data_IF_815640204030
#
_entry.id   IF_815640204030
#
_cell.length_a   1.000
_cell.length_b   1.000
_cell.length_c   1.000
_cell.angle_alpha   90.00
_cell.angle_beta   90.00
_cell.angle_gamma   90.00
#
_symmetry.space_group_name_H-M   'P 1'
#
loop_
_entity.id
_entity.type
_entity.pdbx_description
1 polymer ?
#
# COMPACT_ATOMS: atom_id res chain seq x y z
N UNK A 1 36.68 41.90 5.83
CA UNK A 1 36.33 41.01 5.36
C UNK A 1 35.20 40.74 5.84
N UNK A 2 34.53 41.05 4.70
CA UNK A 2 32.80 40.71 4.97
C UNK A 2 32.75 39.40 4.69
N UNK A 3 32.16 38.82 6.12
CA UNK A 3 31.58 37.13 5.81
C UNK A 3 29.81 37.59 5.24
N UNK A 4 29.34 36.98 3.66
CA UNK A 4 28.43 36.37 3.12
C UNK A 4 27.80 35.47 3.75
N UNK A 5 26.59 35.69 4.66
CA UNK A 5 25.66 34.66 5.37
C UNK A 5 24.72 34.15 4.16
N UNK A 6 25.54 32.89 3.67
CA UNK A 6 24.32 32.18 2.53
C UNK A 6 23.37 31.31 3.24
N UNK A 7 22.06 31.94 3.15
CA UNK A 7 21.10 31.21 3.33
C UNK A 7 20.66 29.98 3.08
N UNK A 8 21.19 28.67 3.07
CA UNK A 8 20.25 27.76 2.28
C UNK A 8 18.91 27.22 2.70
N UNK A 9 17.61 28.24 1.45
CA UNK A 9 16.64 27.63 0.90
C UNK A 9 16.61 26.01 1.20
N UNK A 10 15.95 25.66 1.93
CA UNK A 10 15.37 24.04 1.72
C UNK A 10 14.26 24.35 0.89
N UNK A 11 14.12 23.20 -0.57
CA UNK A 11 13.17 23.55 -1.24
C UNK A 11 12.51 22.17 -0.85
N UNK A 12 11.63 22.35 -0.08
CA UNK A 12 10.94 21.29 -0.23
C UNK A 12 10.22 20.96 -1.20
N UNK A 13 10.53 20.08 -1.98
CA UNK A 13 9.21 19.64 -3.58
C UNK A 13 8.05 18.95 -2.49
N UNK A 14 7.54 19.41 -3.22
CA UNK A 14 5.67 18.14 -3.15
C UNK A 14 5.67 16.90 -3.23
N UNK A 15 6.15 15.69 -2.81
CA UNK A 15 6.26 14.70 -2.98
C UNK A 15 4.74 14.39 -4.24
N UNK A 16 4.67 14.36 -5.46
CA UNK A 16 3.59 14.07 -6.24
C UNK A 16 3.39 12.21 -6.93
N UNK A 17 2.39 12.13 -5.88
CA UNK A 17 2.30 10.36 -5.83
C UNK A 17 1.89 10.28 -7.32
N UNK A 18 1.22 10.83 -8.11
CA UNK A 18 1.01 9.93 -9.42
C UNK A 18 1.88 9.33 -10.21
N UNK A 19 3.30 9.15 -9.87
CA UNK A 19 3.70 7.81 -10.65
C UNK A 19 3.45 6.84 -10.42
N UNK A 20 3.08 6.35 -9.16
CA UNK A 20 2.95 5.08 -8.33
C UNK A 20 1.58 4.22 -8.55
N UNK A 21 0.74 5.22 -8.50
CA UNK A 21 -0.19 4.85 -8.57
C UNK A 21 -0.96 4.95 -10.00
N UNK A 22 -1.30 3.48 -10.25
CA UNK A 22 -2.38 3.54 -11.72
C UNK A 22 -3.53 3.10 -11.75
N UNK A 23 -4.27 4.01 -12.43
CA UNK A 23 -5.79 3.96 -12.25
C UNK A 23 -6.33 3.15 -13.67
N UNK A 24 -6.93 2.20 -13.07
CA UNK A 24 -7.71 1.18 -14.29
C UNK A 24 -9.20 1.49 -14.32
N UNK A 25 -9.90 2.14 -15.37
CA UNK A 25 -11.15 1.96 -15.38
C UNK A 25 -11.84 0.72 -15.53
N UNK A 26 -13.05 0.98 -14.57
CA UNK A 26 -13.99 -0.10 -14.42
C UNK A 26 -15.36 -0.06 -14.35
N UNK A 27 -16.05 -1.17 -14.51
CA UNK A 27 -17.79 -1.00 -14.95
C UNK A 27 -18.76 0.30 -14.00
N UNK A 28 -17.89 -0.13 -12.58
CA UNK A 28 -18.92 1.17 -12.16
C UNK A 28 -17.74 2.40 -10.66
N UNK A 29 -16.40 1.76 -11.21
CA UNK A 29 -15.41 2.94 -10.51
C UNK A 29 -14.18 2.40 -10.76
N UNK A 30 -13.53 3.91 -11.05
CA UNK A 30 -12.07 3.30 -11.54
C UNK A 30 -11.45 2.64 -10.07
N UNK A 31 -10.11 2.10 -10.63
CA UNK A 31 -9.62 0.81 -9.13
C UNK A 31 -8.25 1.46 -9.43
N UNK A 32 -7.74 1.52 -8.57
CA UNK A 32 -6.55 2.30 -7.91
C UNK A 32 -5.24 1.14 -6.96
N UNK A 33 -4.04 0.75 -8.32
CA UNK A 33 -3.12 0.21 -7.92
C UNK A 33 -2.22 0.81 -7.64
N UNK A 34 -1.40 0.28 -6.87
CA UNK A 34 0.20 0.83 -6.45
C UNK A 34 1.16 -0.07 -6.27
N UNK A 35 2.29 -0.10 -6.70
CA UNK A 35 3.40 -0.39 -6.05
C UNK A 35 4.09 -0.03 -5.02
N UNK A 36 4.06 -0.86 -3.89
CA UNK A 36 4.71 -0.75 -2.59
C UNK A 36 5.66 -1.86 -2.19
N UNK A 37 7.02 -1.18 -1.65
CA UNK A 37 7.99 -2.13 -0.94
C UNK A 37 7.18 -2.11 0.30
N UNK A 38 7.27 -3.48 0.76
CA UNK A 38 7.14 -3.68 2.58
C UNK A 38 8.36 -4.25 2.95
N UNK A 39 9.04 -2.94 3.27
CA UNK A 39 11.09 -2.81 3.62
C UNK A 39 11.04 -4.07 5.33
N UNK A 40 12.06 -4.78 4.96
CA UNK A 40 12.28 -5.12 5.88
C UNK A 40 12.52 -4.57 7.44
N UNK A 41 11.50 -5.09 8.75
CA UNK A 41 11.39 -4.35 10.32
C UNK A 41 10.25 -3.05 10.00
N UNK A 42 9.79 -2.79 8.52
CA UNK A 42 8.86 -1.53 8.81
C UNK A 42 7.46 -2.30 8.51
N UNK A 43 7.14 -3.76 8.51
CA UNK A 43 5.82 -3.75 8.33
C UNK A 43 5.96 -5.52 9.49
N UNK A 44 4.80 -5.86 9.78
CA UNK A 44 4.96 -7.44 10.25
C UNK A 44 3.97 -8.36 9.63
N UNK A 45 3.96 -9.26 9.75
CA UNK A 45 2.74 -10.21 9.00
C UNK A 45 2.06 -10.43 10.61
N UNK A 46 0.69 -10.62 10.33
CA UNK A 46 -0.73 -10.88 11.38
C UNK A 46 -0.38 -11.90 12.27
N UNK A 47 0.53 -12.50 13.04
CA UNK A 47 0.44 -13.84 13.48
C UNK A 47 -0.65 -14.24 14.02
N UNK A 48 -1.28 -13.68 14.78
CA UNK A 48 -2.66 -14.26 15.11
C UNK A 48 -3.98 -14.74 13.97
N UNK A 49 -3.98 -14.06 13.24
CA UNK A 49 -4.50 -14.28 12.09
C UNK A 49 -4.10 -15.29 11.17
N UNK A 50 -2.69 -15.51 10.84
CA UNK A 50 -2.19 -16.32 10.11
C UNK A 50 -2.55 -16.73 8.63
N UNK A 51 -1.98 -17.67 8.18
CA UNK A 51 -2.93 -17.85 6.71
C UNK A 51 -3.79 -18.57 6.90
N UNK A 52 -5.31 -18.58 6.83
CA UNK A 52 -6.00 -19.26 6.95
C UNK A 52 -6.90 -19.60 6.07
N UNK A 53 -7.92 -20.35 5.64
CA UNK A 53 -8.65 -21.05 4.80
C UNK A 53 -9.30 -19.70 3.64
N UNK A 54 -8.66 -20.29 2.48
CA UNK A 54 -8.98 -19.45 1.55
C UNK A 54 -8.06 -18.48 1.14
N UNK A 55 -6.72 -18.58 1.98
CA UNK A 55 -5.78 -18.17 1.77
C UNK A 55 -5.46 -16.81 2.25
N UNK A 56 -6.50 -16.20 2.91
CA UNK A 56 -6.43 -14.93 3.34
C UNK A 56 -5.46 -14.50 4.63
N UNK A 57 -4.47 -13.68 4.93
CA UNK A 57 -3.91 -13.64 5.57
C UNK A 57 -3.79 -11.54 5.87
N UNK A 58 -3.14 -10.91 6.70
CA UNK A 58 -2.79 -9.47 6.70
C UNK A 58 -1.29 -9.16 7.33
N UNK A 59 -0.82 -8.22 6.41
CA UNK A 59 0.60 -7.29 6.97
C UNK A 59 0.15 -5.69 7.69
N UNK A 60 0.47 -6.08 8.79
CA UNK A 60 0.53 -4.59 9.65
C UNK A 60 1.64 -3.76 9.44
N UNK A 61 1.51 -2.47 9.20
CA UNK A 61 2.06 -1.75 8.46
C UNK A 61 2.06 0.07 9.17
N UNK A 62 3.45 0.20 10.25
CA UNK A 62 2.92 1.72 11.02
C UNK A 62 2.72 2.60 9.60
N UNK A 63 1.57 3.48 10.39
CA UNK A 63 1.32 4.74 9.11
C UNK A 63 2.21 5.38 8.70
N UNK A 64 3.23 6.04 9.40
CA UNK A 64 4.54 6.61 8.81
C UNK A 64 5.13 5.71 8.02
N UNK A 65 5.28 4.39 7.61
CA UNK A 65 5.75 4.07 6.37
C UNK A 65 4.60 3.84 5.61
N UNK A 66 3.40 4.25 5.81
CA UNK A 66 2.78 4.32 4.22
C UNK A 66 2.65 5.16 3.60
N UNK A 67 2.87 5.05 2.05
CA UNK A 67 2.99 6.54 1.79
C UNK A 67 1.54 7.52 1.14
N UNK A 68 0.13 6.63 1.18
CA UNK A 68 -0.60 7.34 1.16
C UNK A 68 -1.28 7.72 3.01
N UNK A 69 -1.49 9.60 3.03
CA UNK A 69 -2.09 9.67 4.14
C UNK A 69 -3.43 8.86 4.43
N UNK A 70 -3.26 8.75 5.69
CA UNK A 70 -4.44 7.89 6.69
C UNK A 70 -4.93 8.63 8.01
N UNK A 71 -5.51 10.15 7.97
CA UNK A 71 -5.86 11.05 8.99
C UNK A 71 -6.53 10.06 9.65
N UNK A 72 -7.52 9.21 9.79
CA UNK A 72 -8.50 9.01 10.49
C UNK A 72 -8.04 7.32 11.18
N UNK A 73 -6.74 7.11 10.69
CA UNK A 73 -5.82 6.18 10.83
C UNK A 73 -5.15 6.11 12.37
N UNK A 74 -5.72 5.57 13.48
CA UNK A 74 -5.37 5.22 14.52
C UNK A 74 -4.01 4.73 15.06
N UNK A 75 -3.99 3.26 14.26
CA UNK A 75 -3.26 2.23 14.67
C UNK A 75 -2.16 2.28 12.88
N UNK A 76 -2.06 1.07 12.92
CA UNK A 76 -1.26 0.46 12.08
C UNK A 76 -2.23 0.62 10.58
N UNK A 77 -1.81 0.91 9.24
CA UNK A 77 -2.32 0.09 7.97
C UNK A 77 -2.27 -1.39 7.93
N UNK A 78 -3.87 -2.12 7.45
CA UNK A 78 -3.68 -3.74 7.79
C UNK A 78 -3.80 -3.70 6.01
N UNK A 79 -2.82 -4.38 5.70
CA UNK A 79 -3.17 -4.89 4.20
C UNK A 79 -3.32 -6.54 4.54
N UNK A 80 -4.63 -6.46 3.76
CA UNK A 80 -5.35 -7.89 3.41
C UNK A 80 -5.46 -8.53 2.82
N UNK A 81 -4.97 -9.65 2.10
CA UNK A 81 -4.89 -10.88 1.19
C UNK A 81 -6.52 -11.13 1.33
N UNK A 82 -7.47 -10.88 0.62
CA UNK A 82 -9.00 -11.60 0.70
C UNK A 82 -8.90 -13.10 0.37
N UNK A 83 -10.08 -13.89 0.81
CA UNK A 83 -10.17 -14.96 0.73
C UNK A 83 -10.70 -15.67 -0.48
N UNK A 84 -10.13 -16.46 -1.01
CA UNK A 84 -10.70 -17.23 -1.93
C UNK A 84 -10.48 -18.39 -2.15
N UNK A 85 -10.76 -19.18 -3.60
CA UNK A 85 -10.66 -20.50 -3.61
C UNK A 85 -9.12 -20.99 -4.37
N UNK A 86 -8.57 -20.11 -4.87
CA UNK A 86 -6.93 -19.66 -5.29
C UNK A 86 -6.17 -19.07 -4.71
N UNK A 87 -5.45 -20.34 -4.39
CA UNK A 87 -4.39 -19.71 -3.10
C UNK A 87 -2.87 -19.76 -3.48
N UNK A 88 -2.40 -20.30 -4.65
CA UNK A 88 -1.51 -20.67 -4.90
C UNK A 88 -0.20 -19.37 -4.81
N UNK A 89 -0.23 -18.63 -5.25
CA UNK A 89 0.31 -17.35 -5.26
C UNK A 89 0.15 -16.01 -4.15
N UNK A 90 -1.11 -16.43 -3.79
CA UNK A 90 -1.16 -15.88 -2.40
C UNK A 90 -0.42 -16.96 -1.36
N UNK A 91 -0.13 -18.16 -1.26
CA UNK A 91 0.71 -19.07 -0.13
C UNK A 91 2.32 -18.45 -0.40
N UNK A 92 2.37 -18.47 -1.89
CA UNK A 92 4.32 -18.04 -2.08
C UNK A 92 4.59 -16.13 -1.94
N UNK A 93 3.02 -15.36 -1.66
CA UNK A 93 3.38 -14.13 -1.28
C UNK A 93 3.58 -14.16 0.32
N UNK A 94 2.78 -15.15 1.05
CA UNK A 94 2.85 -14.81 2.49
C UNK A 94 4.20 -15.81 3.07
N UNK A 95 4.32 -16.97 2.45
CA UNK A 95 5.98 -17.00 2.75
C UNK A 95 7.17 -16.29 2.60
N UNK A 96 7.22 -15.18 1.44
CA UNK A 96 8.10 -14.57 1.33
C UNK A 96 7.93 -13.64 2.07
N UNK A 97 6.82 -13.09 2.70
CA UNK A 97 6.43 -11.84 3.83
C UNK A 97 7.00 -12.46 5.34
N UNK A 98 6.83 -13.73 5.38
CA UNK A 98 7.25 -14.78 6.50
C UNK A 98 8.63 -14.61 6.58
N UNK A 99 9.83 -14.82 5.75
CA UNK A 99 10.84 -14.68 5.32
C UNK A 99 11.11 -13.15 6.28
N UNK A 100 10.74 -12.11 6.55
CA UNK A 100 11.00 -10.90 7.02
C UNK A 100 12.11 -10.00 6.22
N UNK A 101 11.82 -10.55 4.82
CA UNK A 101 12.81 -9.84 4.10
C UNK A 101 11.87 -8.54 3.23
N UNK A 102 12.50 -7.63 2.84
CA UNK A 102 11.94 -6.48 1.86
C UNK A 102 11.23 -7.02 0.49
N UNK A 103 9.94 -6.44 0.29
CA UNK A 103 8.88 -7.37 -0.55
C UNK A 103 8.10 -6.55 -1.43
N UNK A 104 8.41 -6.15 -2.72
CA UNK A 104 8.02 -5.55 -3.55
C UNK A 104 6.23 -5.85 -4.01
N UNK A 105 4.98 -5.80 -3.70
CA UNK A 105 3.62 -6.05 -3.70
C UNK A 105 2.92 -5.15 -4.55
N UNK A 106 1.98 -5.18 -5.09
CA UNK A 106 0.98 -4.60 -6.00
C UNK A 106 -0.63 -4.55 -5.12
N UNK A 107 -1.04 -3.22 -4.50
CA UNK A 107 -2.01 -3.41 -4.24
C UNK A 107 -3.30 -2.53 -4.31
N UNK A 108 -4.04 -2.87 -4.36
CA UNK A 108 -5.80 -2.01 -4.71
C UNK A 108 -5.79 -1.14 -3.66
N UNK A 109 -6.15 -0.20 -3.79
CA UNK A 109 -6.37 0.75 -2.58
C UNK A 109 -8.33 0.75 -2.39
N UNK A 110 -8.57 0.27 -3.32
CA UNK A 110 -10.29 0.54 -3.17
C UNK A 110 -10.85 -0.11 -2.28
N UNK A 111 -11.79 -0.37 -1.46
CA UNK A 111 -12.60 1.04 -1.58
C UNK A 111 -12.77 2.18 -1.00
N UNK A 112 -11.21 2.25 -0.01
CA UNK A 112 -11.50 3.16 0.87
C UNK A 112 -10.55 4.35 0.91
N UNK A 113 -10.45 4.76 -0.40
CA UNK A 113 -9.85 6.17 -0.67
C UNK A 113 -10.93 6.93 -1.06
N UNK A 114 -10.21 8.41 -0.74
CA UNK A 114 -11.18 9.30 -0.93
C UNK A 114 -9.98 10.28 -1.92
N UNK A 115 -10.68 10.78 -3.11
CA UNK A 115 -10.01 11.73 -4.07
C UNK A 115 -9.84 12.94 -3.78
N UNK A 116 -9.13 13.62 -3.38
CA UNK A 116 -8.27 14.85 -2.99
C UNK A 116 -8.35 15.66 -4.56
N UNK A 117 -6.92 15.41 -5.60
CA UNK A 117 -7.53 15.97 -6.28
C UNK A 117 -6.98 15.22 -7.01
N UNK A 118 -7.63 15.46 -8.87
CA UNK A 118 -7.72 14.19 -10.12
C UNK A 118 -6.92 14.49 -10.57
N UNK A 119 -6.09 15.59 -10.89
CA UNK A 119 -4.61 16.41 -11.69
C UNK A 119 -3.93 17.50 -10.76
N UNK A 120 -2.21 17.31 -10.51
CA UNK A 120 -1.97 15.45 -9.91
C UNK A 120 -2.75 14.95 -9.50
N UNK A 121 -3.03 13.26 -9.66
CA UNK A 121 -3.49 12.55 -8.29
C UNK A 121 -3.23 12.61 -6.80
N UNK A 122 -3.91 13.06 -5.87
CA UNK A 122 -3.84 13.23 -4.69
C UNK A 122 -5.11 12.56 -3.74
N UNK A 123 -4.78 11.73 -3.14
CA UNK A 123 -5.40 10.59 -2.45
C UNK A 123 -5.04 10.53 -1.17
N UNK A 124 -6.28 10.13 -0.51
CA UNK A 124 -6.51 9.87 1.02
C UNK A 124 -7.32 8.41 1.85
N UNK A 125 -6.44 7.80 2.21
CA UNK A 125 -7.08 6.73 3.00
C UNK A 125 -8.33 7.31 4.19
N UNK A 126 -9.11 6.99 3.69
CA UNK A 126 -10.62 6.70 4.15
C UNK A 126 -10.77 6.02 5.20
N UNK A 127 -10.00 4.67 5.69
CA UNK A 127 -9.99 3.58 6.84
C UNK A 127 -8.22 3.24 6.91
N UNK A 128 -8.00 2.34 8.01
CA UNK A 128 -6.91 1.97 8.16
C UNK A 128 -6.78 0.67 7.03
N UNK A 129 -7.69 0.07 6.03
CA UNK A 129 -7.63 -1.09 5.35
C UNK A 129 -7.09 -1.08 3.75
N UNK A 130 -6.37 -1.32 3.51
CA UNK A 130 -5.95 -1.41 2.02
C UNK A 130 -5.69 -3.20 1.41
N UNK A 131 -6.20 -3.28 -0.02
CA UNK A 131 -5.45 -4.90 0.12
C UNK A 131 -4.38 -5.44 -1.49
N UNK A 132 -4.25 -6.38 -0.79
CA UNK A 132 -3.16 -6.92 -2.37
C UNK A 132 -3.93 -7.36 -3.45
N UNK A 133 -3.63 -6.79 -4.21
CA UNK A 133 -4.15 -6.80 -5.66
C UNK A 133 -4.73 -8.30 -5.89
N UNK A 134 -5.77 -8.72 -6.07
CA UNK A 134 -6.42 -9.82 -6.71
C UNK A 134 -6.93 -9.77 -8.34
N UNK A 135 -6.49 -11.01 -9.01
CA UNK A 135 -7.43 -11.40 -10.50
C UNK A 135 -7.47 -13.06 -10.66
N UNK A 136 -9.00 -13.18 -10.72
CA UNK A 136 -9.21 -14.84 -10.28
C UNK A 136 -9.25 -14.94 -9.40
N UNK A 137 -9.02 -14.26 -8.03
CA UNK A 137 -9.39 -14.69 -6.34
C UNK A 137 -8.00 -14.96 -5.89
N UNK A 138 -7.02 -15.10 -7.07
CA UNK A 138 -5.55 -15.00 -7.06
C UNK A 138 -5.00 -13.70 -6.43
N UNK A 139 -3.24 -13.73 -5.85
CA UNK A 139 -2.95 -12.62 -5.55
C UNK A 139 -2.31 -12.24 -7.18
N UNK A 140 -2.05 -10.70 -7.27
CA UNK A 140 -1.70 -10.15 -8.50
C UNK A 140 -1.00 -9.15 -8.48
N UNK A 141 0.17 -9.59 -9.42
CA UNK A 141 1.84 -8.47 -8.82
C UNK A 141 1.43 -7.50 -10.37
N UNK A 142 0.91 -7.27 -11.25
CA UNK A 142 1.03 -6.40 -12.20
C UNK A 142 0.11 -5.21 -11.96
N UNK A 143 0.38 -3.66 -12.43
CA UNK A 143 -0.31 -2.42 -12.66
C UNK A 143 -1.35 -3.10 -13.50
#
# INVERSE_FOLDING_TARGET
>A
MNRILTLFMLLFTPITYAEWIKVNPGKYSDYYHMQYELKSGEYRVNEHYGFNQGGQFEVLVPKKYFPIPAPNCKKNIIIRMPASENEGRKRALYEKLQSGKSVLVTLELNPYINIIKESPLELELQYCNVFFRQKRGDYYDAL
#
